data_IF_501671348969
#
_entry.id   IF_501671348969
#
_cell.length_a   1.000
_cell.length_b   1.000
_cell.length_c   1.000
_cell.angle_alpha   90.00
_cell.angle_beta   90.00
_cell.angle_gamma   90.00
#
_symmetry.space_group_name_H-M   'P 1'
#
loop_
_entity.id
_entity.type
_entity.pdbx_description
1 polymer ?
#
# COMPACT_ATOMS: atom_id res chain seq x y z
N UNK A 1 28.04 8.08 1.67
CA UNK A 1 27.28 9.69 1.06
C UNK A 1 26.84 10.49 2.56
N UNK A 2 27.61 11.61 2.73
CA UNK A 2 27.35 12.52 4.17
C UNK A 2 25.67 12.83 3.84
N UNK A 3 24.78 12.85 4.14
CA UNK A 3 23.45 13.50 3.82
C UNK A 3 23.34 14.78 4.82
N UNK A 4 23.82 15.46 3.82
CA UNK A 4 23.74 17.10 4.53
C UNK A 4 22.15 17.41 4.28
N UNK A 5 21.29 18.09 4.75
CA UNK A 5 19.56 18.64 4.54
C UNK A 5 18.64 17.84 4.84
N UNK A 6 18.47 16.87 6.01
CA UNK A 6 17.69 15.65 5.74
C UNK A 6 16.17 16.11 7.59
N UNK A 7 15.41 15.90 7.16
CA UNK A 7 14.44 16.65 8.51
C UNK A 7 13.80 15.02 8.95
N UNK A 8 13.69 15.00 9.95
CA UNK A 8 13.08 14.32 10.37
C UNK A 8 11.21 13.96 10.31
N UNK A 9 10.43 15.22 10.08
CA UNK A 9 9.40 15.71 10.57
C UNK A 9 8.49 15.74 9.28
N UNK A 10 7.43 15.61 8.99
CA UNK A 10 6.41 15.81 8.28
C UNK A 10 6.01 17.11 7.89
N UNK A 11 6.81 18.16 8.87
CA UNK A 11 6.72 19.38 8.86
C UNK A 11 7.50 19.99 7.59
N UNK A 12 7.29 19.87 6.16
CA UNK A 12 7.38 21.09 5.33
C UNK A 12 6.63 21.27 4.99
N UNK A 13 6.65 22.65 4.93
CA UNK A 13 5.88 23.99 5.20
C UNK A 13 5.79 23.99 3.25
N UNK A 14 4.57 22.82 3.11
CA UNK A 14 4.05 22.39 1.41
C UNK A 14 2.89 22.89 1.19
N UNK A 15 2.68 23.86 0.81
CA UNK A 15 0.69 23.97 -0.16
C UNK A 15 0.46 22.49 -0.73
N UNK A 16 1.02 21.78 -0.86
CA UNK A 16 0.45 20.22 -1.29
C UNK A 16 -0.43 19.64 -0.36
N UNK A 17 -1.78 19.25 -0.77
CA UNK A 17 -2.73 18.36 0.46
C UNK A 17 -2.04 17.29 1.04
N UNK A 18 -2.45 16.90 2.31
CA UNK A 18 -1.91 15.88 3.13
C UNK A 18 -1.86 14.59 2.44
N UNK A 19 -3.10 14.62 1.93
CA UNK A 19 -3.52 12.57 1.01
C UNK A 19 -2.37 12.97 0.05
N UNK A 20 -2.13 13.92 -0.73
CA UNK A 20 -1.24 14.03 -2.17
C UNK A 20 0.27 13.60 -1.51
N UNK A 21 0.54 14.09 -0.59
CA UNK A 21 1.84 14.39 0.01
C UNK A 21 2.51 12.44 0.40
N UNK A 22 1.27 12.39 1.16
CA UNK A 22 1.32 10.65 1.49
C UNK A 22 1.35 9.94 0.62
N UNK A 23 0.54 9.57 -0.47
CA UNK A 23 0.98 8.73 -1.60
C UNK A 23 2.28 9.10 -2.16
N UNK A 24 2.36 10.24 -2.33
CA UNK A 24 4.21 10.35 -2.99
C UNK A 24 5.29 9.77 -2.49
N UNK A 25 4.93 9.81 -0.82
CA UNK A 25 6.21 9.05 0.46
C UNK A 25 5.70 7.50 0.21
N UNK A 26 4.86 6.53 -0.21
CA UNK A 26 4.38 5.53 -0.61
C UNK A 26 5.22 5.26 -1.94
N UNK A 27 4.77 5.57 -2.81
CA UNK A 27 5.41 5.73 -4.72
C UNK A 27 6.83 5.84 -4.29
N UNK A 28 7.97 6.92 -3.45
CA UNK A 28 9.35 6.94 -3.12
C UNK A 28 9.69 5.60 -2.64
N UNK A 29 9.11 5.40 -1.60
CA UNK A 29 9.83 3.93 -1.05
C UNK A 29 9.26 2.84 -1.81
N UNK A 30 8.27 2.96 -2.51
CA UNK A 30 8.13 2.01 -3.21
C UNK A 30 9.17 1.42 -4.44
N UNK A 31 8.86 2.80 -4.85
CA UNK A 31 10.20 2.51 -5.81
C UNK A 31 11.84 2.44 -5.58
N UNK A 32 12.33 2.89 -4.24
CA UNK A 32 13.38 2.54 -3.58
C UNK A 32 13.20 1.24 -3.23
N UNK A 33 12.30 0.52 -2.83
CA UNK A 33 12.38 -1.12 -2.53
C UNK A 33 12.61 -1.68 -3.87
N UNK A 34 11.87 -1.36 -4.92
CA UNK A 34 11.97 -1.53 -6.28
C UNK A 34 13.31 -1.83 -6.81
N UNK A 35 13.60 -0.82 -6.84
CA UNK A 35 14.98 -0.72 -7.54
C UNK A 35 16.03 -1.66 -6.06
N UNK A 36 16.04 -1.75 -5.40
CA UNK A 36 16.82 -2.79 -4.65
C UNK A 36 16.43 -4.58 -4.99
N UNK A 37 15.38 -4.52 -5.66
CA UNK A 37 15.09 -5.86 -5.64
C UNK A 37 15.87 -6.27 -7.03
N UNK A 38 15.55 -4.93 -8.12
CA UNK A 38 15.81 -5.35 -9.40
C UNK A 38 16.75 -4.67 -9.90
N UNK A 39 17.69 -3.78 -9.50
CA UNK A 39 18.98 -2.88 -10.25
C UNK A 39 19.90 -3.80 -10.03
N UNK A 40 20.27 -5.03 -9.34
CA UNK A 40 21.46 -5.86 -9.25
C UNK A 40 21.14 -7.50 -9.36
N UNK A 41 22.21 -7.54 -10.02
CA UNK A 41 22.22 -9.51 -10.25
C UNK A 41 21.13 -10.30 -9.17
N UNK A 42 21.39 -9.63 -7.80
CA UNK A 42 20.81 -10.90 -6.71
C UNK A 42 20.14 -9.38 -5.90
N UNK A 43 18.98 -10.08 -5.61
CA UNK A 43 18.08 -8.75 -4.73
C UNK A 43 18.52 -8.81 -3.63
N UNK A 44 18.47 -7.06 -3.42
CA UNK A 44 18.62 -6.74 -1.84
C UNK A 44 17.46 -6.92 -1.41
N UNK A 45 17.29 -7.07 0.15
CA UNK A 45 15.95 -7.24 0.64
C UNK A 45 16.25 -6.41 1.80
N UNK A 46 15.93 -5.12 2.04
CA UNK A 46 15.67 -4.19 3.18
C UNK A 46 15.44 -4.56 4.51
N UNK A 47 14.20 -4.96 4.86
CA UNK A 47 14.08 -5.60 5.81
C UNK A 47 13.90 -4.48 7.59
N UNK A 48 14.43 -3.41 6.99
CA UNK A 48 14.10 -2.40 8.69
C UNK A 48 13.53 -1.26 7.59
N UNK A 49 12.35 -1.33 7.43
CA UNK A 49 11.27 -0.70 6.55
C UNK A 49 10.51 0.14 7.71
N UNK A 50 10.11 1.20 8.18
CA UNK A 50 9.64 1.94 9.51
C UNK A 50 9.87 3.42 9.43
N UNK A 51 8.62 3.84 9.73
CA UNK A 51 8.69 5.61 9.80
C UNK A 51 9.78 6.18 10.42
N UNK A 52 10.92 5.69 11.22
CA UNK A 52 11.71 6.13 11.79
C UNK A 52 13.15 6.16 10.30
N UNK A 53 13.13 4.93 9.43
CA UNK A 53 13.90 4.98 8.69
C UNK A 53 13.97 5.38 7.35
N UNK A 54 12.71 6.28 7.58
CA UNK A 54 12.03 7.74 6.42
C UNK A 54 12.39 8.79 6.74
N UNK A 55 13.49 9.46 5.88
CA UNK A 55 13.48 11.05 5.99
C UNK A 55 12.83 11.52 4.42
N UNK A 56 12.64 12.92 4.65
CA UNK A 56 12.13 13.47 3.53
C UNK A 56 13.57 14.68 3.68
N UNK A 57 13.64 14.71 2.10
CA UNK A 57 14.67 15.63 1.74
C UNK A 57 13.89 16.76 1.35
N UNK A 58 14.68 18.49 1.19
CA UNK A 58 14.30 19.53 0.70
C UNK A 58 13.30 19.69 -0.24
N UNK A 59 13.72 18.97 -1.16
CA UNK A 59 12.24 18.47 -2.17
C UNK A 59 11.10 17.69 -1.68
N UNK A 60 11.45 17.60 -0.69
CA UNK A 60 9.99 16.50 -0.05
C UNK A 60 10.20 15.07 -0.67
N UNK A 61 11.06 14.54 -1.27
CA UNK A 61 11.40 13.49 -1.81
C UNK A 61 11.35 12.02 -0.76
N UNK A 62 10.75 10.96 -0.26
CA UNK A 62 11.24 10.41 0.76
C UNK A 62 12.13 9.62 0.39
N UNK A 63 13.52 8.98 1.53
CA UNK A 63 14.59 8.37 1.21
C UNK A 63 14.52 7.35 2.42
N UNK A 64 15.22 6.32 2.29
CA UNK A 64 15.36 5.43 2.93
C UNK A 64 16.70 5.66 3.27
N UNK A 65 16.87 5.05 4.74
CA UNK A 65 18.32 5.32 5.42
C UNK A 65 18.50 4.03 6.23
N UNK A 66 19.53 3.67 6.71
CA UNK A 66 20.08 2.38 7.75
C UNK A 66 19.87 1.63 6.60
N UNK A 67 20.73 0.71 6.17
CA UNK A 67 20.34 -0.47 5.66
C UNK A 67 21.96 -1.51 6.08
N UNK A 68 21.43 -1.39 7.71
CA UNK A 68 22.59 -2.26 8.12
C UNK A 68 21.82 -3.96 8.46
N UNK A 69 20.65 -3.65 8.44
CA UNK A 69 19.91 -4.98 8.34
C UNK A 69 19.45 -5.74 7.04
N UNK A 70 19.86 -5.45 5.90
CA UNK A 70 19.98 -5.71 4.46
C UNK A 70 20.27 -6.49 3.93
N UNK A 71 20.28 -7.47 3.21
CA UNK A 71 20.55 -9.02 3.06
C UNK A 71 20.31 -8.93 1.41
N UNK A 72 21.01 -9.84 1.02
CA UNK A 72 21.19 -10.08 -0.62
C UNK A 72 20.85 -11.71 -0.41
N UNK A 73 19.65 -12.10 -1.47
CA UNK A 73 19.16 -13.26 -1.78
C UNK A 73 20.10 -13.78 -2.94
N UNK A 74 20.59 -14.92 -2.15
CA UNK A 74 21.73 -15.70 -3.24
C UNK A 74 21.26 -16.01 -4.90
N UNK A 75 21.91 -16.03 -5.93
CA UNK A 75 21.61 -16.43 -7.27
C UNK A 75 21.11 -17.47 -7.38
N UNK A 76 19.84 -17.14 -8.09
CA UNK A 76 19.23 -18.35 -8.31
C UNK A 76 18.20 -19.38 -7.44
N UNK A 77 18.38 -18.24 -6.27
CA UNK A 77 17.37 -18.32 -4.84
C UNK A 77 16.29 -17.53 -5.12
N UNK A 78 15.13 -18.03 -4.31
CA UNK A 78 13.83 -16.97 -3.88
C UNK A 78 13.65 -16.66 -2.63
N UNK A 79 14.73 -16.67 -1.54
CA UNK A 79 14.71 -16.65 -0.16
C UNK A 79 16.47 -17.09 -0.19
N UNK A 80 16.40 -16.32 1.30
CA UNK A 80 17.70 -16.48 2.40
C UNK A 80 17.07 -16.87 3.61
N UNK A 81 17.92 -17.64 4.31
CA UNK A 81 17.37 -17.70 5.54
C UNK A 81 18.76 -17.56 6.23
N UNK A 82 18.10 -16.33 7.38
CA UNK A 82 19.10 -15.79 8.12
C UNK A 82 19.28 -16.49 10.01
N UNK A 83 20.40 -16.20 10.40
CA UNK A 83 20.57 -16.66 11.84
C UNK A 83 20.17 -16.26 12.88
N UNK A 84 20.25 -14.87 12.33
CA UNK A 84 19.50 -13.92 13.80
C UNK A 84 18.02 -13.43 12.94
N UNK A 85 17.34 -12.90 14.37
CA UNK A 85 16.08 -11.58 13.73
C UNK A 85 16.40 -10.89 14.04
N UNK A 86 16.38 -10.28 12.73
CA UNK A 86 16.50 -8.19 12.81
C UNK A 86 15.17 -7.98 11.99
N UNK A 87 15.24 -6.69 11.87
CA UNK A 87 14.19 -6.13 10.93
C UNK A 87 13.15 -5.40 12.57
N UNK A 88 12.10 -5.06 11.34
CA UNK A 88 11.10 -3.56 12.53
C UNK A 88 10.02 -4.55 12.85
N UNK A 89 9.71 -4.78 14.37
CA UNK A 89 8.32 -4.83 14.97
C UNK A 89 7.34 -4.88 14.21
N UNK A 90 6.57 -5.48 13.79
CA UNK A 90 4.96 -5.19 12.68
C UNK A 90 5.19 -4.43 11.72
N UNK A 91 6.48 -4.33 11.42
CA UNK A 91 6.46 -4.48 9.45
C UNK A 91 7.28 -5.88 9.14
N UNK A 92 7.42 -6.76 9.71
CA UNK A 92 7.85 -8.61 9.32
C UNK A 92 6.90 -8.74 9.06
N UNK A 93 7.23 -9.85 8.28
CA UNK A 93 6.12 -11.10 7.35
C UNK A 93 6.14 -12.37 8.62
N UNK A 94 5.56 -13.33 8.38
CA UNK A 94 5.33 -14.51 9.01
C UNK A 94 6.11 -15.40 9.30
N UNK A 95 7.09 -15.51 7.64
CA UNK A 95 8.38 -16.57 7.63
C UNK A 95 9.23 -15.59 8.05
N UNK A 96 9.54 -14.15 8.13
CA UNK A 96 10.85 -13.77 8.70
C UNK A 96 10.81 -13.68 10.13
N UNK A 97 9.39 -13.62 10.57
CA UNK A 97 9.32 -13.71 12.26
C UNK A 97 9.63 -15.07 12.97
N UNK A 98 9.07 -16.17 12.32
CA UNK A 98 8.74 -17.57 12.45
C UNK A 98 10.10 -18.41 12.60
N UNK A 99 10.49 -18.01 10.83
CA UNK A 99 11.75 -18.97 10.48
C UNK A 99 13.05 -18.72 10.05
N UNK A 100 12.78 -16.95 10.16
CA UNK A 100 14.14 -16.42 9.51
C UNK A 100 14.41 -16.36 8.09
N UNK A 101 13.59 -16.60 7.52
CA UNK A 101 13.09 -16.74 5.58
C UNK A 101 12.19 -15.23 5.76
N UNK A 102 13.92 -14.98 4.98
CA UNK A 102 13.80 -13.41 4.40
C UNK A 102 13.67 -13.52 2.39
N UNK A 103 12.76 -12.97 1.92
CA UNK A 103 12.53 -13.19 0.53
C UNK A 103 12.39 -12.02 -0.19
N UNK A 104 12.03 -11.13 -1.32
CA UNK A 104 11.30 -9.88 -1.88
C UNK A 104 9.97 -9.93 -1.25
N UNK A 105 9.30 -10.83 -0.72
CA UNK A 105 7.97 -10.79 -0.10
C UNK A 105 7.74 -9.97 1.25
N UNK A 106 9.40 -10.04 1.76
CA UNK A 106 9.58 -9.47 3.08
C UNK A 106 9.91 -7.96 3.10
N UNK A 107 9.75 -7.34 1.91
CA UNK A 107 9.68 -6.16 1.81
C UNK A 107 8.25 -5.49 1.67
N UNK A 108 7.72 -6.41 0.40
CA UNK A 108 6.45 -6.13 -0.05
C UNK A 108 5.04 -6.39 1.27
N UNK A 109 5.07 -7.19 2.84
CA UNK A 109 4.34 -6.80 3.68
C UNK A 109 4.73 -5.90 4.30
N UNK A 110 6.01 -5.17 4.31
CA UNK A 110 6.22 -3.95 4.84
C UNK A 110 5.94 -2.57 4.35
N UNK A 111 5.74 -2.79 3.20
CA UNK A 111 5.33 -1.61 2.31
C UNK A 111 3.55 -1.37 2.33
N UNK A 112 3.29 -2.82 2.27
CA UNK A 112 1.61 -2.81 2.38
C UNK A 112 1.16 -1.96 4.17
N UNK A 113 2.23 -2.47 5.05
CA UNK A 113 1.71 -2.14 6.49
C UNK A 113 2.14 -0.39 6.53
N UNK A 114 3.11 -0.15 5.71
CA UNK A 114 3.26 1.57 5.78
C UNK A 114 1.96 2.20 4.54
N UNK A 115 1.62 1.97 4.01
CA UNK A 115 0.62 1.95 2.84
C UNK A 115 -0.68 2.30 4.53
N UNK A 116 -0.63 1.42 4.54
CA UNK A 116 -2.02 1.59 5.86
C UNK A 116 -2.01 2.45 7.09
N UNK A 117 -0.71 2.59 7.53
CA UNK A 117 -0.08 3.61 8.75
C UNK A 117 0.06 5.05 7.97
N UNK A 118 0.53 5.51 6.36
CA UNK A 118 -0.03 6.35 5.85
C UNK A 118 -1.49 7.00 5.46
N UNK A 119 -2.31 5.79 5.25
CA UNK A 119 -4.01 5.90 5.18
C UNK A 119 -4.62 6.18 6.64
N UNK A 120 -4.05 6.03 7.82
CA UNK A 120 -4.83 5.80 9.01
C UNK A 120 -4.04 7.33 10.03
N UNK A 121 -2.42 6.96 9.80
CA UNK A 121 -2.53 8.10 10.59
C UNK A 121 -1.73 7.75 11.97
N UNK A 122 -0.96 7.75 12.49
CA UNK A 122 -0.73 7.12 14.03
C UNK A 122 -1.77 7.52 14.69
N UNK A 123 -2.38 8.19 15.41
CA UNK A 123 -3.57 7.81 16.19
C UNK A 123 -4.73 6.76 16.01
N UNK A 124 -4.66 6.97 14.67
CA UNK A 124 -5.76 5.84 14.28
C UNK A 124 -5.43 4.39 14.75
N UNK A 125 -4.04 4.36 13.71
CA UNK A 125 -3.51 2.73 13.59
C UNK A 125 -3.10 2.46 14.87
N UNK A 126 -2.60 3.34 15.77
CA UNK A 126 -2.30 2.99 17.07
C UNK A 126 -3.30 2.42 17.97
N UNK A 127 -4.66 3.25 17.87
CA UNK A 127 -5.68 2.38 18.48
C UNK A 127 -6.48 1.69 18.39
N UNK A 128 -6.87 0.79 17.03
CA UNK A 128 -7.00 -0.03 15.86
C UNK A 128 -6.02 -1.20 16.36
N UNK A 129 -4.70 -1.14 16.80
CA UNK A 129 -3.78 -1.84 17.16
C UNK A 129 -4.11 -2.55 18.26
N UNK A 130 -4.44 -1.32 19.47
CA UNK A 130 -4.66 -1.73 20.98
C UNK A 130 -5.86 -1.88 21.02
N UNK A 131 -7.10 -1.66 20.71
CA UNK A 131 -7.98 -2.03 20.93
C UNK A 131 -8.33 -3.70 20.74
N UNK A 132 -7.36 -4.67 20.00
CA UNK A 132 -7.33 -5.87 19.30
C UNK A 132 -6.76 -6.17 20.61
N UNK A 133 -5.95 -6.01 21.18
CA UNK A 133 -5.38 -6.81 22.45
C UNK A 133 -6.20 -6.82 24.10
N UNK A 134 -6.87 -5.64 24.16
CA UNK A 134 -8.29 -6.26 25.39
C UNK A 134 -9.09 -7.42 25.40
N UNK A 135 -9.05 -8.51 24.56
CA UNK A 135 -9.46 -9.81 24.69
C UNK A 135 -8.48 -10.40 25.90
N UNK A 136 -9.56 -10.89 26.78
CA UNK A 136 -9.52 -11.77 27.80
C UNK A 136 -9.01 -13.63 27.88
N UNK A 137 -8.01 -13.30 26.10
CA UNK A 137 -7.51 -14.61 26.74
C UNK A 137 -6.24 -14.86 26.67
N UNK A 138 -5.87 -15.67 27.94
CA UNK A 138 -4.49 -15.68 28.68
C UNK A 138 -3.36 -16.48 28.28
N UNK A 139 -3.71 -16.63 26.67
CA UNK A 139 -2.40 -16.85 25.75
C UNK A 139 -1.83 -15.68 24.79
N UNK A 140 -1.06 -14.82 25.83
CA UNK A 140 -0.86 -13.34 25.61
C UNK A 140 0.64 -13.06 24.62
N UNK A 141 1.33 -14.39 24.12
CA UNK A 141 2.44 -15.20 22.90
C UNK A 141 1.71 -14.80 22.17
N UNK A 142 0.40 -15.10 21.40
CA UNK A 142 -0.02 -15.55 20.37
C UNK A 142 -0.20 -14.24 19.53
N UNK A 143 -0.53 -13.01 20.18
CA UNK A 143 -0.99 -12.08 19.19
C UNK A 143 0.20 -11.27 18.64
N UNK A 144 1.18 -10.86 19.18
CA UNK A 144 2.72 -10.62 18.45
C UNK A 144 3.30 -11.49 17.23
N UNK A 145 2.55 -12.83 17.44
CA UNK A 145 2.62 -14.08 16.28
C UNK A 145 1.80 -14.33 15.52
N UNK A 146 0.50 -13.79 15.33
CA UNK A 146 -0.54 -13.59 14.30
C UNK A 146 0.41 -12.81 13.33
N UNK A 147 0.26 -12.89 11.71
CA UNK A 147 0.84 -11.93 10.96
C UNK A 147 -0.18 -10.86 10.68
N UNK A 148 -1.34 -10.81 11.17
CA UNK A 148 -2.73 -10.35 10.77
C UNK A 148 -3.89 -9.84 12.00
N UNK A 149 -3.74 -8.72 12.83
CA UNK A 149 -4.35 -8.11 13.79
C UNK A 149 -6.00 -8.34 12.86
N UNK A 150 -6.40 -8.77 14.17
CA UNK A 150 -7.95 -9.04 13.81
C UNK A 150 -9.19 -7.67 12.96
N UNK A 151 -8.21 -6.37 12.82
CA UNK A 151 -9.08 -5.25 12.31
C UNK A 151 -9.03 -5.39 10.97
N UNK A 152 -8.02 -6.25 10.36
CA UNK A 152 -8.16 -5.80 9.02
C UNK A 152 -9.00 -6.72 8.62
N UNK A 153 -9.40 -7.72 8.77
CA UNK A 153 -10.85 -8.59 8.53
C UNK A 153 -11.76 -7.68 8.53
N UNK A 154 -12.22 -6.65 9.99
CA UNK A 154 -12.92 -6.11 9.58
C UNK A 154 -13.44 -4.99 8.73
N UNK A 155 -11.89 -4.10 8.36
CA UNK A 155 -11.92 -3.42 7.17
C UNK A 155 -12.22 -3.84 5.94
N UNK A 156 -12.00 -5.13 5.58
CA UNK A 156 -12.67 -5.94 4.70
C UNK A 156 -14.14 -5.99 4.16
N UNK A 157 -14.94 -5.92 5.25
CA UNK A 157 -16.71 -6.61 5.25
C UNK A 157 -16.92 -5.10 5.09
N UNK A 158 -16.74 -4.13 5.64
CA UNK A 158 -17.12 -2.62 4.81
C UNK A 158 -16.50 -1.67 4.98
N UNK A 159 -15.42 -1.53 4.25
CA UNK A 159 -14.25 0.07 4.59
C UNK A 159 -14.98 1.18 4.39
N UNK A 160 -15.52 1.76 5.60
CA UNK A 160 -15.80 2.74 6.28
C UNK A 160 -14.58 3.88 6.39
N UNK A 161 -14.03 4.32 5.00
CA UNK A 161 -13.13 5.87 4.72
C UNK A 161 -13.06 6.43 5.94
N UNK A 162 -14.19 7.04 6.41
CA UNK A 162 -14.19 8.28 7.38
C UNK A 162 -14.11 7.71 8.78
N UNK A 163 -14.13 6.36 8.76
CA UNK A 163 -13.75 5.74 9.96
C UNK A 163 -11.85 5.51 10.30
N UNK A 164 -11.28 5.30 8.93
CA UNK A 164 -10.08 4.51 8.99
C UNK A 164 -9.29 5.63 8.25
N UNK A 165 -9.87 6.95 8.00
CA UNK A 165 -9.24 7.91 7.49
C UNK A 165 -8.11 8.78 7.97
N UNK A 166 -6.96 9.10 8.01
CA UNK A 166 -6.57 10.01 9.29
C UNK A 166 -7.39 11.87 9.13
N UNK A 167 -7.88 12.31 9.90
CA UNK A 167 -8.61 13.27 10.31
C UNK A 167 -7.55 14.21 9.70
N UNK A 168 -6.27 14.06 9.67
CA UNK A 168 -5.40 15.31 9.47
C UNK A 168 -5.41 15.27 7.94
N UNK A 169 -5.78 14.54 7.17
CA UNK A 169 -6.24 14.89 5.67
C UNK A 169 -6.96 15.84 5.63
N UNK A 170 -8.03 16.57 6.39
CA UNK A 170 -8.82 17.54 5.70
C UNK A 170 -9.83 16.92 4.95
N UNK A 171 -10.24 17.91 4.14
CA UNK A 171 -11.50 17.77 3.02
C UNK A 171 -11.51 16.85 2.04
N UNK A 172 -12.10 15.13 1.84
CA UNK A 172 -11.31 14.53 1.05
C UNK A 172 -12.36 14.30 -0.08
N UNK A 173 -11.81 15.28 -1.56
CA UNK A 173 -12.81 15.11 -2.70
C UNK A 173 -13.56 13.13 -2.68
N UNK A 174 -14.41 13.36 -3.55
CA UNK A 174 -14.94 11.66 -4.37
C UNK A 174 -13.84 11.06 -4.76
N UNK A 175 -13.17 11.97 -5.75
CA UNK A 175 -11.36 11.23 -6.25
C UNK A 175 -10.47 11.56 -5.45
N UNK A 176 -10.44 11.82 -4.49
CA UNK A 176 -8.69 11.75 -3.18
C UNK A 176 -10.25 9.91 -2.52
N UNK A 177 -11.28 10.26 -2.13
CA UNK A 177 -11.87 8.90 -1.72
C UNK A 177 -11.60 7.32 -2.54
N UNK A 178 -11.64 7.60 -3.59
CA UNK A 178 -11.31 6.34 -4.67
C UNK A 178 -9.81 5.81 -4.80
N UNK A 179 -9.13 6.84 -5.06
CA UNK A 179 -8.04 6.60 -5.15
C UNK A 179 -7.16 6.10 -3.00
N UNK A 180 -7.93 6.52 -2.31
CA UNK A 180 -7.61 5.87 -0.92
C UNK A 180 -8.55 4.45 -0.80
N UNK A 181 -9.49 4.14 -1.69
CA UNK A 181 -9.85 2.72 -1.66
C UNK A 181 -8.82 2.06 -2.23
N UNK A 182 -8.13 2.69 -3.65
CA UNK A 182 -7.03 1.57 -4.17
C UNK A 182 -6.10 1.41 -3.47
N UNK A 183 -5.42 2.53 -3.05
CA UNK A 183 -4.64 2.34 -1.98
C UNK A 183 -4.64 1.13 -0.51
N UNK A 184 -6.03 1.46 -0.18
CA UNK A 184 -5.96 0.56 0.87
C UNK A 184 -6.16 -1.04 0.41
N UNK A 185 -6.52 -1.16 -1.05
CA UNK A 185 -6.62 -2.82 -1.49
C UNK A 185 -5.66 -3.20 -2.32
N UNK A 186 -5.00 -2.64 -2.67
CA UNK A 186 -3.10 -2.72 -2.82
C UNK A 186 -2.11 -2.90 -1.35
N UNK A 187 -2.62 -2.11 -0.17
CA UNK A 187 -2.13 -2.64 0.83
C UNK A 187 -2.24 -4.27 1.43
N UNK A 188 -4.03 -4.78 1.36
CA UNK A 188 -4.21 -5.79 1.74
C UNK A 188 -3.62 -6.57 0.55
N UNK A 189 -3.39 -6.45 -1.17
CA UNK A 189 -2.45 -7.72 -1.53
C UNK A 189 -1.29 -7.74 -1.13
N UNK A 190 -0.26 -6.43 -0.57
CA UNK A 190 0.53 -6.61 -0.13
C UNK A 190 0.86 -7.18 1.20
N UNK A 191 0.19 -7.22 1.89
CA UNK A 191 -0.47 -8.22 3.31
C UNK A 191 -0.52 -9.89 3.47
N UNK A 192 -0.93 -9.85 1.81
CA UNK A 192 -1.40 -11.00 1.27
C UNK A 192 -2.97 -11.30 2.45
N UNK A 193 -3.85 -10.83 2.60
CA UNK A 193 -5.12 -10.58 3.05
C UNK A 193 -6.32 -10.51 1.93
N UNK A 194 -5.58 -10.84 0.52
CA UNK A 194 -6.82 -10.26 -1.11
C UNK A 194 -5.73 -10.78 -2.31
N UNK A 195 -6.13 -11.09 -2.99
CA UNK A 195 -5.66 -11.70 -4.35
C UNK A 195 -4.21 -12.05 -4.31
N UNK A 196 -3.52 -11.63 -4.98
CA UNK A 196 -1.93 -12.75 -6.01
C UNK A 196 -0.75 -11.44 -4.91
N UNK A 197 -0.19 -11.67 -4.20
CA UNK A 197 0.69 -11.05 -3.66
C UNK A 197 1.86 -10.16 -4.47
N UNK A 198 1.40 -8.92 -4.66
CA UNK A 198 2.81 -8.58 -6.35
C UNK A 198 4.21 -8.27 -5.33
N UNK A 199 4.51 -7.58 -6.97
CA UNK A 199 6.02 -7.59 -6.62
C UNK A 199 6.48 -6.46 -6.28
N UNK A 200 7.70 -5.87 -5.73
CA UNK A 200 8.21 -4.38 -5.54
C UNK A 200 7.47 -2.85 -7.16
N UNK A 201 8.17 -3.85 -7.96
CA UNK A 201 7.62 -3.46 -9.03
C UNK A 201 6.30 -3.15 -9.42
N UNK A 202 5.64 -4.21 -9.08
CA UNK A 202 3.79 -4.06 -9.73
C UNK A 202 3.39 -3.11 -8.49
N UNK A 203 3.68 -3.07 -7.06
CA UNK A 203 3.48 -1.97 -5.76
C UNK A 203 4.26 -0.64 -6.78
N UNK A 204 4.90 -0.11 -6.53
CA UNK A 204 5.68 1.18 -7.87
C UNK A 204 4.83 0.97 -8.68
N UNK A 205 4.17 0.61 -9.82
CA UNK A 205 3.42 0.66 -10.63
C UNK A 205 1.87 1.20 -10.80
N UNK A 206 1.73 0.48 -9.51
CA UNK A 206 0.08 0.59 -9.09
C UNK A 206 -0.50 1.78 -8.89
N UNK A 207 0.94 2.07 -7.25
CA UNK A 207 0.55 3.48 -6.95
C UNK A 207 1.11 4.66 -7.71
N UNK A 208 1.81 4.42 -8.80
CA UNK A 208 1.81 5.68 -9.59
C UNK A 208 0.32 5.73 -11.05
N UNK A 209 -0.47 4.50 -11.03
CA UNK A 209 -1.05 4.84 -11.46
C UNK A 209 -2.38 5.11 -10.66
N UNK A 210 -2.66 5.16 -9.67
CA UNK A 210 -3.54 5.75 -8.50
C UNK A 210 -3.40 6.83 -8.49
N UNK A 211 -2.00 7.60 -8.38
CA UNK A 211 -2.09 8.90 -8.99
C UNK A 211 -2.01 9.62 -10.20
N UNK A 212 -1.98 8.59 -11.07
CA UNK A 212 -2.00 9.53 -12.17
C UNK A 212 -3.56 8.94 -12.88
N UNK A 213 -4.15 8.17 -12.56
CA UNK A 213 -5.06 7.98 -13.11
C UNK A 213 -5.89 9.26 -12.89
N UNK A 214 -6.05 10.35 -12.26
CA UNK A 214 -6.99 11.78 -12.64
C UNK A 214 -5.88 12.51 -12.47
N UNK A 215 -4.69 12.81 -12.84
CA UNK A 215 -4.03 13.83 -13.34
C UNK A 215 -3.76 14.15 -15.10
N UNK A 216 -3.98 13.27 -15.82
CA UNK A 216 -4.69 13.55 -17.25
C UNK A 216 -5.58 14.69 -17.94
N UNK A 217 -5.39 16.11 -17.39
CA UNK A 217 -5.74 17.11 -17.63
C UNK A 217 -4.73 18.07 -18.05
N UNK A 218 -3.66 18.29 -18.71
CA UNK A 218 -2.74 19.59 -19.31
C UNK A 218 -1.60 19.03 -20.28
N UNK A 219 -1.89 18.42 -21.75
CA UNK A 219 -0.94 18.22 -22.75
C UNK A 219 -1.52 19.06 -23.32
N UNK A 220 -1.55 20.68 -23.67
CA UNK A 220 -2.28 21.02 -24.85
C UNK A 220 -0.65 21.02 -25.76
N UNK A 221 -1.01 20.68 -26.96
CA UNK A 221 -0.72 20.72 -28.50
C UNK A 221 -0.07 21.87 -28.58
N UNK A 222 0.53 23.08 -29.29
CA UNK A 222 0.94 23.99 -29.34
C UNK A 222 1.22 23.68 -30.66
N UNK A 223 0.49 24.20 -32.05
CA UNK A 223 0.71 25.00 -33.62
C UNK A 223 0.44 23.69 -34.27
N UNK A 224 -0.25 23.69 -35.55
CA UNK A 224 -0.80 25.22 -36.35
C UNK A 224 -1.22 25.38 -37.26
N UNK A 225 -2.41 25.88 -37.47
CA UNK A 225 -3.46 26.29 -38.59
C UNK A 225 -3.76 25.19 -39.67
N UNK A 226 -5.34 25.15 -40.14
CA UNK A 226 -6.54 26.31 -40.89
C UNK A 226 -7.44 25.95 -40.67
N UNK A 227 -8.51 27.11 -40.62
CA UNK A 227 -9.87 27.23 -40.74
C UNK A 227 -10.80 26.14 -41.17
N UNK A 228 -12.17 25.46 -40.67
CA UNK A 228 -13.26 26.37 -40.99
C UNK A 228 -14.92 25.63 -40.24
N UNK A 229 -15.48 26.53 -40.03
CA UNK A 229 -17.02 26.40 -39.75
C UNK A 229 -17.61 25.50 -38.06
N UNK A 230 -18.44 25.78 -37.26
CA UNK A 230 -18.62 25.36 -36.57
C UNK A 230 -19.58 23.94 -36.45
N UNK A 231 -18.87 23.53 -35.23
CA UNK A 231 -19.88 22.74 -34.36
C UNK A 231 -19.01 22.85 -32.66
N UNK A 232 -20.59 22.50 -31.66
CA UNK A 232 -20.19 22.74 -30.31
C UNK A 232 -20.10 21.48 -30.19
N UNK A 233 -18.40 21.11 -29.56
CA UNK A 233 -18.00 19.93 -29.49
C UNK A 233 -18.33 20.39 -27.68
N UNK A 234 -19.21 19.69 -27.54
CA UNK A 234 -20.02 19.49 -26.06
C UNK A 234 -19.35 19.31 -24.84
N UNK A 235 -19.55 20.06 -23.50
CA UNK A 235 -19.22 19.90 -22.41
C UNK A 235 -19.52 18.36 -22.13
N UNK A 236 -20.30 17.49 -22.84
CA UNK A 236 -20.72 16.23 -23.03
C UNK A 236 -19.49 15.18 -23.26
N UNK A 237 -19.08 15.92 -23.97
CA UNK A 237 -17.73 15.15 -24.11
C UNK A 237 -16.49 14.40 -23.28
N UNK A 238 -16.18 16.26 -22.89
CA UNK A 238 -15.42 16.10 -21.17
C UNK A 238 -15.75 15.53 -20.41
N UNK A 239 -17.28 15.84 -19.86
CA UNK A 239 -18.09 14.44 -19.28
C UNK A 239 -17.92 13.46 -19.25
N UNK A 240 -18.01 12.55 -20.88
CA UNK A 240 -18.19 11.73 -21.20
C UNK A 240 -16.59 10.80 -21.11
N UNK A 241 -15.93 11.59 -21.06
CA UNK A 241 -14.41 10.94 -20.96
C UNK A 241 -13.84 10.82 -19.69
N UNK A 242 -14.17 11.95 -19.06
CA UNK A 242 -13.72 11.82 -17.25
C UNK A 242 -14.62 10.59 -16.61
N UNK A 243 -15.91 10.49 -16.93
CA UNK A 243 -17.25 9.63 -16.77
C UNK A 243 -16.43 8.02 -17.48
N UNK A 244 -15.98 8.14 -18.05
CA UNK A 244 -15.36 7.08 -18.82
C UNK A 244 -14.02 6.01 -18.11
N UNK A 245 -13.25 6.90 -17.62
CA UNK A 245 -11.97 7.03 -16.24
C UNK A 245 -12.25 6.50 -15.22
N UNK A 246 -13.07 7.30 -14.53
CA UNK A 246 -13.54 7.01 -13.38
C UNK A 246 -14.51 5.69 -13.25
N UNK A 247 -15.23 5.58 -14.42
CA UNK A 247 -15.68 3.88 -14.92
C UNK A 247 -14.84 3.02 -14.74
N UNK A 248 -14.23 3.28 -16.02
CA UNK A 248 -12.28 2.38 -15.86
C UNK A 248 -11.96 2.02 -14.36
N UNK A 249 -11.48 2.79 -13.84
CA UNK A 249 -10.71 2.60 -12.34
C UNK A 249 -11.92 1.54 -11.70
N UNK A 250 -13.40 2.06 -11.38
CA UNK A 250 -14.35 1.46 -10.28
C UNK A 250 -14.98 0.34 -11.45
N UNK A 251 -14.44 0.14 -12.62
CA UNK A 251 -14.71 -1.16 -13.22
C UNK A 251 -13.23 -2.17 -12.63
N UNK A 252 -12.16 -1.12 -13.12
CA UNK A 252 -11.24 -2.17 -12.41
C UNK A 252 -10.99 -2.56 -11.05
N UNK A 253 -11.70 -1.82 -10.01
CA UNK A 253 -11.62 -1.80 -8.12
C UNK A 253 -12.76 -2.77 -8.32
N UNK A 254 -13.83 -3.13 -8.74
CA UNK A 254 -15.30 -3.45 -8.91
C UNK A 254 -15.28 -4.98 -9.39
N UNK A 255 -14.29 -5.13 -11.02
CA UNK A 255 -13.94 -6.17 -11.22
C UNK A 255 -12.91 -7.17 -9.95
N UNK A 256 -12.21 -6.81 -9.30
CA UNK A 256 -11.15 -7.33 -8.35
C UNK A 256 -11.62 -7.28 -7.23
N UNK A 257 -12.79 -6.57 -6.87
CA UNK A 257 -13.47 -6.63 -5.13
C UNK A 257 -14.52 -7.72 -5.30
N UNK A 258 -15.25 -7.61 -6.66
CA UNK A 258 -16.08 -8.41 -7.21
C UNK A 258 -16.23 -9.87 -6.81
N UNK A 259 -14.96 -10.30 -8.08
CA UNK A 259 -14.57 -11.68 -8.39
C UNK A 259 -13.98 -12.50 -7.01
N UNK A 260 -13.20 -11.30 -6.10
CA UNK A 260 -12.35 -11.64 -4.90
C UNK A 260 -13.13 -11.89 -3.68
N UNK A 261 -14.06 -10.87 -3.44
CA UNK A 261 -15.31 -11.32 -2.46
C UNK A 261 -16.04 -12.83 -2.93
N UNK A 262 -16.61 -13.06 -4.24
CA UNK A 262 -16.81 -14.68 -4.44
C UNK A 262 -16.04 -15.53 -4.13
N UNK A 263 -15.05 -15.57 -4.66
CA UNK A 263 -14.02 -16.95 -4.67
C UNK A 263 -13.97 -16.43 -2.62
N UNK A 264 -13.71 -15.57 -2.45
CA UNK A 264 -13.15 -15.33 -0.93
C UNK A 264 -14.72 -15.86 0.61
N UNK A 265 -15.76 -15.96 -0.29
CA UNK A 265 -17.02 -15.80 -0.02
C UNK A 265 -17.42 -17.52 -0.14
N UNK A 266 -16.82 -18.02 -0.94
CA UNK A 266 -16.78 -19.45 -1.49
C UNK A 266 -16.06 -20.64 -0.90
N UNK A 267 -14.79 -19.63 -0.09
CA UNK A 267 -13.54 -20.51 0.29
C UNK A 267 -14.02 -20.86 1.26
N UNK A 268 -14.19 -19.57 2.32
CA UNK A 268 -14.69 -19.70 3.60
C UNK A 268 -16.00 -20.20 3.61
N UNK A 269 -17.07 -20.44 3.02
CA UNK A 269 -18.27 -21.09 3.46
C UNK A 269 -17.85 -22.90 2.38
N UNK A 270 -16.89 -23.16 2.04
CA UNK A 270 -16.10 -24.23 2.14
C UNK A 270 -15.16 -24.80 3.22
N UNK A 271 -14.69 -23.99 4.15
CA UNK A 271 -14.04 -24.06 5.48
C UNK A 271 -15.23 -24.30 6.89
N UNK A 272 -15.95 -23.57 6.40
CA UNK A 272 -17.07 -23.65 7.42
C UNK A 272 -18.23 -25.14 7.33
N UNK A 273 -18.32 -25.42 5.87
CA UNK A 273 -18.51 -27.03 5.57
C UNK A 273 -18.05 -27.95 6.07
N UNK A 274 -16.25 -28.08 5.69
CA UNK A 274 -15.80 -29.17 6.11
C UNK A 274 -15.15 -29.34 7.63
N UNK A 275 -15.55 -28.19 8.22
CA UNK A 275 -15.18 -28.05 10.12
C UNK A 275 -16.86 -28.74 10.50
N UNK A 276 -17.44 -28.79 9.82
CA UNK A 276 -19.07 -29.23 10.09
C UNK A 276 -19.45 -30.42 9.65
N UNK A 277 -18.47 -31.52 8.78
CA UNK A 277 -19.01 -32.84 8.48
C UNK A 277 -18.58 -33.94 9.39
N UNK A 278 -18.69 -33.50 10.82
CA UNK A 278 -18.33 -34.60 11.83
C UNK A 278 -19.85 -34.93 12.61
N UNK A 279 -20.86 -34.43 12.12
CA UNK A 279 -22.17 -34.35 12.67
C UNK A 279 -23.26 -34.87 11.77
N UNK A 280 -23.40 -36.62 11.32
CA UNK A 280 -24.56 -37.40 10.75
C UNK A 280 -23.65 -38.27 10.28
#
# INVERSE_FOLDING_TARGET
MVYHGVKKHYHLESSEKPWKRRMKIAEDIATALAYLHTAFPRPFVYRCLSHHNILLDEDGIAKLIDFSDCVSIPEGETFVQVDYMAGTLGYMNLNCLKHGVVSEETDVFAIGISIQRLLMGKKIYDKIRLENRSGDDDDDDDDLRRPFPRWQLKIMEEPKMDEIADPEMGEISEEELCQMKAFLLLSLRCTGHVGEVPTMVEVAKELKSIQRCLHNDTFSPSGETQSDSHQDISSSVILSNQTKDTRALLRYIACQVFDEMFQWVMMNWFRFFRRNRRIC
#
